data_IF_996985636396
#
_entry.id   IF_996985636396
#
_cell.length_a   1.000
_cell.length_b   1.000
_cell.length_c   1.000
_cell.angle_alpha   90.00
_cell.angle_beta   90.00
_cell.angle_gamma   90.00
#
_symmetry.space_group_name_H-M   'P 1'
#
loop_
_entity.id
_entity.type
_entity.pdbx_description
1 polymer ?
#
# COMPACT_ATOMS: atom_id res chain seq x y z
N UNK A 1 -26.65 25.09 -16.32
CA UNK A 1 -25.44 24.48 -15.18
C UNK A 1 -24.23 24.21 -16.14
N UNK A 2 -23.23 25.18 -15.36
CA UNK A 2 -21.86 25.23 -15.83
C UNK A 2 -20.95 24.33 -14.45
N UNK A 3 -20.28 23.51 -14.70
CA UNK A 3 -19.44 22.54 -14.24
C UNK A 3 -17.94 23.65 -14.21
N UNK A 4 -18.08 23.61 -12.96
CA UNK A 4 -16.42 24.41 -12.68
C UNK A 4 -15.43 23.37 -11.83
N UNK A 5 -15.58 22.21 -11.17
CA UNK A 5 -14.81 21.54 -10.64
C UNK A 5 -15.33 20.26 -11.10
N UNK A 6 -14.44 18.83 -11.02
CA UNK A 6 -14.95 18.00 -10.87
C UNK A 6 -13.96 17.16 -10.05
N UNK A 7 -14.23 15.84 -9.31
CA UNK A 7 -13.77 15.11 -8.20
C UNK A 7 -13.70 13.74 -8.94
N UNK A 8 -12.25 13.56 -9.25
CA UNK A 8 -11.83 12.56 -9.90
C UNK A 8 -11.15 10.77 -8.81
N UNK A 9 -11.69 10.12 -8.85
CA UNK A 9 -11.21 8.71 -7.68
C UNK A 9 -9.60 8.39 -8.38
N UNK A 10 -8.62 8.07 -7.69
CA UNK A 10 -7.71 7.67 -8.25
C UNK A 10 -7.28 6.27 -8.92
N UNK A 11 -8.06 5.38 -7.72
CA UNK A 11 -7.52 4.47 -8.35
C UNK A 11 -8.48 3.40 -9.30
N UNK A 12 -8.14 2.89 -10.49
CA UNK A 12 -8.95 2.88 -11.67
C UNK A 12 -9.59 3.28 -12.43
N UNK A 13 -9.44 4.82 -11.94
CA UNK A 13 -10.15 6.05 -12.52
C UNK A 13 -8.72 6.89 -13.19
N UNK A 14 -8.11 7.60 -12.55
CA UNK A 14 -6.64 8.15 -13.20
C UNK A 14 -5.72 7.05 -13.33
N UNK A 15 -5.39 5.99 -12.61
CA UNK A 15 -4.89 4.64 -12.91
C UNK A 15 -5.35 3.72 -13.59
N UNK A 16 -4.87 2.84 -14.02
CA UNK A 16 -5.14 1.65 -14.24
C UNK A 16 -6.11 0.49 -13.86
N UNK A 17 -5.66 0.76 -12.17
CA UNK A 17 -6.58 0.16 -11.28
C UNK A 17 -5.61 -1.28 -11.15
N UNK A 18 -4.50 -2.11 -11.59
CA UNK A 18 -3.70 -2.63 -11.33
C UNK A 18 -2.70 -2.60 -10.82
N UNK A 19 -2.95 -2.56 -9.16
CA UNK A 19 -1.27 -2.01 -8.81
C UNK A 19 -0.49 -3.24 -8.46
N UNK A 20 0.79 -3.34 -8.73
CA UNK A 20 1.83 -3.86 -8.74
C UNK A 20 2.83 -3.45 -7.86
N UNK A 21 3.23 -4.36 -6.86
CA UNK A 21 5.00 -4.17 -6.03
C UNK A 21 6.05 -4.24 -7.04
N UNK A 22 6.15 -2.70 -6.73
CA UNK A 22 7.55 -1.98 -7.19
C UNK A 22 8.34 -2.51 -6.77
N UNK A 23 8.49 -2.17 -5.02
CA UNK A 23 9.49 -2.73 -4.47
C UNK A 23 9.61 -3.45 -2.95
N UNK A 24 10.80 -3.96 -2.44
CA UNK A 24 10.62 -4.85 -1.09
C UNK A 24 11.62 -4.62 -0.68
N UNK A 25 11.84 -3.92 0.85
CA UNK A 25 12.70 -3.88 1.62
C UNK A 25 12.60 -5.03 3.15
N UNK A 26 13.01 -6.18 2.48
CA UNK A 26 13.40 -6.71 4.48
C UNK A 26 14.24 -6.06 5.20
N UNK A 27 13.94 -6.02 6.44
CA UNK A 27 14.25 -5.49 7.66
C UNK A 27 15.76 -6.42 8.15
N UNK A 28 16.99 -6.26 8.40
CA UNK A 28 17.45 -6.79 8.64
C UNK A 28 17.41 -7.92 9.60
N UNK A 29 17.37 -9.35 9.35
CA UNK A 29 16.95 -10.65 10.20
C UNK A 29 15.62 -10.94 9.92
N UNK A 30 15.03 -10.64 8.97
CA UNK A 30 13.21 -10.44 8.29
C UNK A 30 13.58 -11.03 7.00
N UNK A 31 14.66 -11.83 6.18
CA UNK A 31 14.34 -11.71 4.91
C UNK A 31 14.25 -13.31 4.72
N UNK A 32 13.79 -13.99 5.77
CA UNK A 32 13.15 -15.51 5.89
C UNK A 32 12.28 -15.85 5.11
N UNK A 33 12.02 -17.00 4.43
CA UNK A 33 11.28 -17.46 3.10
C UNK A 33 9.86 -17.66 4.41
N UNK A 34 9.72 -18.01 5.60
CA UNK A 34 8.55 -18.05 6.78
C UNK A 34 7.65 -16.81 6.50
N UNK A 35 8.89 -15.15 6.67
CA UNK A 35 8.46 -14.13 6.90
C UNK A 35 7.14 -13.59 5.29
N UNK A 36 7.76 -14.50 4.49
CA UNK A 36 7.07 -13.70 2.99
C UNK A 36 6.21 -14.94 3.13
N UNK A 37 5.80 -16.19 3.65
CA UNK A 37 4.42 -16.99 3.49
C UNK A 37 3.36 -16.53 4.66
N UNK A 38 4.27 -15.59 5.50
CA UNK A 38 3.29 -15.40 6.73
C UNK A 38 2.48 -13.88 5.57
N UNK A 39 3.26 -13.17 5.35
CA UNK A 39 2.75 -12.24 4.67
C UNK A 39 2.00 -12.30 3.70
N UNK A 40 2.45 -13.12 2.92
CA UNK A 40 1.41 -13.76 2.07
C UNK A 40 -0.19 -14.46 2.14
N UNK A 41 -0.21 -15.14 3.02
CA UNK A 41 -0.96 -15.40 3.98
C UNK A 41 -2.16 -15.03 4.34
N UNK A 42 -1.83 -13.43 5.59
CA UNK A 42 -2.37 -12.38 5.45
C UNK A 42 -3.03 -11.95 4.63
N UNK A 43 -2.30 -11.66 3.61
CA UNK A 43 -2.95 -10.53 2.52
C UNK A 43 -3.93 -11.42 1.41
N UNK A 44 -3.46 -12.52 1.41
CA UNK A 44 -4.72 -13.39 0.65
C UNK A 44 -5.94 -13.75 1.58
N UNK A 45 -6.54 -13.00 2.57
CA UNK A 45 -7.45 -13.24 3.37
C UNK A 45 -8.04 -11.82 3.46
N UNK A 46 -6.79 -10.40 2.92
CA UNK A 46 -7.97 -9.04 2.75
C UNK A 46 -8.11 -8.86 1.64
N UNK A 47 -9.30 -8.14 1.46
CA UNK A 47 -10.23 -7.44 0.31
C UNK A 47 -9.49 -6.31 -0.06
N UNK A 48 -8.36 -6.01 0.30
CA UNK A 48 -8.00 -4.69 -0.17
C UNK A 48 -7.11 -4.71 -1.27
N UNK A 49 -7.48 -3.86 -2.26
CA UNK A 49 -7.06 -3.65 -4.09
C UNK A 49 -5.45 -4.14 -3.61
N UNK A 50 -4.72 -3.53 -3.21
CA UNK A 50 -3.14 -3.95 -2.82
C UNK A 50 -2.76 -5.12 -1.98
N UNK A 51 -3.35 -5.70 -1.68
CA UNK A 51 -3.31 -7.17 -1.30
C UNK A 51 -3.36 -7.97 -2.02
N UNK A 52 -4.08 -7.79 -2.97
CA UNK A 52 -3.41 -8.29 -4.69
C UNK A 52 -2.37 -8.54 -4.99
N UNK A 53 -1.92 -7.59 -5.02
CA UNK A 53 -0.71 -7.45 -5.62
C UNK A 53 0.83 -7.78 -4.81
N UNK A 54 0.70 -7.96 -3.44
CA UNK A 54 1.63 -8.45 -2.87
C UNK A 54 1.18 -10.13 -2.85
N UNK A 55 -0.13 -10.61 -3.05
CA UNK A 55 -0.16 -12.11 -3.10
C UNK A 55 0.24 -12.62 -4.58
N UNK A 56 -0.09 -11.88 -5.51
CA UNK A 56 0.71 -12.24 -7.05
C UNK A 56 2.20 -12.11 -6.59
N UNK A 57 2.87 -11.24 -6.16
CA UNK A 57 4.09 -10.93 -6.13
C UNK A 57 4.85 -12.44 -5.58
N UNK A 58 4.53 -13.05 -4.16
CA UNK A 58 4.78 -13.95 -3.65
C UNK A 58 4.35 -15.62 -3.88
N UNK A 59 3.29 -15.66 -5.45
CA UNK A 59 2.64 -16.66 -5.24
C UNK A 59 3.14 -18.04 -5.56
N UNK A 60 4.66 -17.53 -6.27
CA UNK A 60 5.66 -18.85 -6.53
C UNK A 60 6.46 -18.91 -5.38
N UNK A 61 6.65 -18.06 -3.99
CA UNK A 61 7.22 -18.18 -3.12
C UNK A 61 7.09 -18.96 -1.87
N UNK A 62 5.66 -19.28 -1.79
CA UNK A 62 5.28 -19.70 -0.81
C UNK A 62 5.66 -21.34 -0.99
N UNK A 63 6.28 -21.30 0.34
CA UNK A 63 7.24 -22.82 0.69
C UNK A 63 6.12 -23.80 1.85
N UNK A 64 5.45 -22.95 2.63
CA UNK A 64 4.75 -23.55 3.73
C UNK A 64 3.38 -23.02 4.05
N UNK A 65 2.51 -24.01 4.24
CA UNK A 65 1.37 -23.94 4.94
C UNK A 65 0.72 -23.20 5.83
N UNK A 66 0.96 -21.90 6.32
CA UNK A 66 1.01 -20.84 7.58
C UNK A 66 -0.71 -21.00 7.91
N UNK A 67 -0.64 -21.40 9.00
CA UNK A 67 -2.08 -21.56 10.02
C UNK A 67 -2.28 -19.98 10.14
N UNK A 68 -3.14 -19.15 10.14
CA UNK A 68 -3.81 -17.58 10.23
C UNK A 68 -4.80 -17.72 11.28
N UNK A 69 -4.98 -16.98 12.16
CA UNK A 69 -6.28 -16.95 12.96
C UNK A 69 -6.18 -15.69 13.52
N UNK A 70 -7.52 -15.30 14.34
CA UNK A 70 -7.42 -13.80 15.21
C UNK A 70 -7.42 -13.08 13.64
N UNK A 71 -7.91 -13.24 12.43
CA UNK A 71 -7.29 -12.25 11.03
C UNK A 71 -8.53 -10.96 11.28
N UNK A 72 -8.59 -9.80 11.52
CA UNK A 72 -9.28 -8.94 12.11
C UNK A 72 -8.38 -7.27 11.27
N UNK A 73 -9.56 -7.05 10.40
CA UNK A 73 -9.60 -5.81 9.31
C UNK A 73 -9.98 -4.11 10.49
N UNK A 74 -8.62 -3.62 9.95
CA UNK A 74 -8.32 -2.08 10.97
C UNK A 74 -9.05 -1.28 9.65
N UNK A 75 -10.22 -0.79 9.59
CA UNK A 75 -10.26 -0.02 8.93
C UNK A 75 -10.07 1.53 7.97
N UNK A 76 -8.91 1.52 7.04
CA UNK A 76 -8.53 2.47 6.34
C UNK A 76 -7.30 2.60 7.17
N UNK A 77 -6.55 1.55 7.88
CA UNK A 77 -5.16 1.05 8.85
C UNK A 77 -4.63 0.05 8.59
N UNK A 78 -5.44 -1.03 7.84
CA UNK A 78 -4.47 -2.35 7.44
C UNK A 78 -5.30 -3.92 8.16
N UNK A 79 -4.50 -4.58 8.14
CA UNK A 79 -5.06 -5.99 8.76
C UNK A 79 -4.31 -6.37 10.11
N UNK A 80 -5.05 -6.98 11.08
CA UNK A 80 -4.03 -7.68 11.72
C UNK A 80 -4.60 -8.94 12.08
N UNK A 81 -3.19 -10.28 12.35
CA UNK A 81 -4.07 -11.94 12.54
C UNK A 81 -2.62 -12.30 13.33
N UNK A 82 -3.10 -13.03 13.61
CA UNK A 82 -2.02 -14.26 14.84
C UNK A 82 -1.76 -15.40 13.70
N UNK A 83 -0.23 -15.80 14.11
CA UNK A 83 0.78 -17.08 13.54
C UNK A 83 0.77 -17.86 14.58
N UNK A 84 0.29 -18.71 15.18
CA UNK A 84 0.77 -19.20 16.76
C UNK A 84 0.50 -18.46 18.04
N UNK A 85 1.24 -18.20 18.43
CA UNK A 85 1.21 -17.30 19.40
C UNK A 85 1.81 -15.51 19.41
N UNK A 86 2.19 -15.29 17.62
CA UNK A 86 2.51 -14.27 17.34
C UNK A 86 1.57 -13.13 16.67
N UNK A 87 1.42 -11.71 17.12
CA UNK A 87 0.60 -11.37 16.21
C UNK A 87 1.26 -10.38 15.19
N UNK A 88 0.84 -10.34 14.21
CA UNK A 88 1.54 -9.70 12.75
C UNK A 88 0.40 -8.79 12.59
N UNK A 89 0.67 -7.67 11.45
CA UNK A 89 0.03 -6.66 11.06
C UNK A 89 0.66 -6.44 9.90
N UNK A 90 -0.27 -5.90 8.71
CA UNK A 90 0.03 -5.77 7.64
C UNK A 90 -0.89 -4.10 7.57
N UNK A 91 -0.04 -3.01 6.79
CA UNK A 91 -1.18 -1.94 6.59
C UNK A 91 -0.22 -0.48 6.69
N UNK A 92 -0.81 0.90 7.06
CA UNK A 92 0.08 1.70 7.02
C UNK A 92 0.32 2.35 8.27
N UNK A 93 1.20 3.80 8.28
CA UNK A 93 1.65 4.18 9.65
C UNK A 93 0.52 4.14 10.50
N UNK A 94 -0.14 4.86 10.35
CA UNK A 94 -1.72 4.92 11.26
C UNK A 94 -1.63 3.02 12.28
N UNK A 95 -1.71 2.34 11.44
CA UNK A 95 -1.90 0.89 12.21
C UNK A 95 -0.36 0.55 13.18
N UNK A 96 0.71 1.23 12.36
CA UNK A 96 1.98 0.79 12.93
C UNK A 96 1.89 1.41 14.65
N UNK A 97 1.56 2.83 14.43
CA UNK A 97 1.31 3.74 15.63
C UNK A 97 0.26 3.42 16.34
N UNK A 98 -1.10 2.94 16.27
CA UNK A 98 -2.26 2.38 17.19
C UNK A 98 -1.40 0.84 18.02
N UNK A 99 -0.60 -0.13 17.13
CA UNK A 99 -0.13 -0.98 17.57
C UNK A 99 1.15 -0.81 18.56
N UNK A 100 2.00 0.40 18.31
CA UNK A 100 3.01 0.46 19.32
C UNK A 100 4.08 0.19 18.83
N UNK A 101 3.84 -0.27 17.42
CA UNK A 101 5.22 -0.95 16.53
C UNK A 101 6.34 0.40 15.94
N UNK A 102 7.34 0.84 16.60
CA UNK A 102 8.53 1.73 16.16
C UNK A 102 8.55 1.62 14.84
N UNK A 103 8.57 2.25 13.73
CA UNK A 103 9.59 2.36 12.77
C UNK A 103 10.65 3.39 13.07
N UNK A 104 11.98 3.17 12.52
CA UNK A 104 12.96 3.21 12.91
C UNK A 104 13.23 4.45 11.69
N UNK A 105 14.45 5.09 11.97
CA UNK A 105 14.84 5.99 10.78
C UNK A 105 15.09 5.60 9.76
N UNK A 106 15.81 4.60 9.31
CA UNK A 106 16.15 4.26 8.28
C UNK A 106 15.16 3.17 7.58
N UNK A 107 14.68 3.00 7.98
CA UNK A 107 12.66 2.42 7.04
C UNK A 107 12.04 3.75 7.27
N UNK A 108 11.87 4.83 7.74
CA UNK A 108 11.23 5.66 7.72
C UNK A 108 11.46 6.60 6.78
N UNK A 109 13.13 6.90 6.25
CA UNK A 109 13.06 7.67 5.14
C UNK A 109 13.03 7.07 3.95
N UNK A 110 13.29 5.36 3.88
CA UNK A 110 13.02 4.65 2.52
C UNK A 110 11.35 5.01 2.54
N UNK A 111 10.50 4.65 3.31
CA UNK A 111 9.02 4.97 2.81
C UNK A 111 8.56 6.30 2.44
N UNK A 112 9.50 7.72 2.99
CA UNK A 112 9.53 8.83 2.36
C UNK A 112 9.66 9.11 1.17
N UNK A 113 10.66 8.40 0.64
CA UNK A 113 11.42 8.37 -0.42
C UNK A 113 10.53 7.87 -1.15
N UNK A 114 9.60 6.59 -1.30
CA UNK A 114 9.07 5.71 -2.22
C UNK A 114 7.83 6.71 -2.24
N UNK A 115 7.29 6.83 -1.03
CA UNK A 115 5.56 7.76 -1.24
C UNK A 115 6.34 9.32 -2.43
N UNK A 116 7.16 9.63 -1.57
CA UNK A 116 7.81 10.36 -2.74
C UNK A 116 7.77 10.47 -4.24
N UNK A 117 8.09 9.04 -4.81
CA UNK A 117 8.12 8.49 -6.05
C UNK A 117 6.41 8.17 -6.58
N UNK A 118 5.88 8.79 -5.46
CA UNK A 118 4.35 8.29 -6.14
C UNK A 118 3.56 6.76 -5.77
N UNK A 119 4.70 6.14 -5.17
CA UNK A 119 4.28 4.77 -4.29
C UNK A 119 3.26 4.54 -2.96
N UNK A 120 2.69 3.63 -3.01
CA UNK A 120 2.06 3.52 -1.81
C UNK A 120 2.76 2.86 -0.98
N UNK A 121 3.16 2.52 0.60
CA UNK A 121 3.80 2.01 1.25
C UNK A 121 3.48 1.26 2.22
N UNK A 122 3.45 -0.10 1.92
CA UNK A 122 2.59 -0.99 3.08
C UNK A 122 3.90 -1.63 4.20
N UNK A 123 3.45 -1.41 5.00
CA UNK A 123 4.24 -2.18 6.18
C UNK A 123 3.91 -3.51 6.83
N UNK A 124 4.47 -4.32 6.71
CA UNK A 124 4.18 -5.50 7.34
C UNK A 124 5.39 -5.56 8.91
N UNK A 125 4.84 -6.03 9.76
CA UNK A 125 5.62 -6.27 11.26
C UNK A 125 4.75 -7.16 12.08
N UNK A 126 5.74 -7.22 12.79
CA UNK A 126 5.47 -8.62 13.87
C UNK A 126 6.51 -8.83 14.92
N UNK A 127 5.91 -9.00 16.40
CA UNK A 127 6.90 -9.10 17.50
C UNK A 127 7.46 -7.76 17.75
N UNK A 128 6.94 -6.54 17.52
CA UNK A 128 6.99 -5.43 17.88
C UNK A 128 7.63 -4.44 17.27
N UNK A 129 8.14 -5.04 16.16
CA UNK A 129 9.25 -4.66 15.11
C UNK A 129 8.51 -4.54 13.64
N UNK A 130 8.96 -3.94 12.57
CA UNK A 130 8.61 -3.92 11.30
C UNK A 130 9.47 -5.21 10.79
N UNK A 131 9.41 -5.49 10.20
CA UNK A 131 9.87 -6.98 8.78
C UNK A 131 10.14 -6.25 7.56
N UNK A 132 9.47 -5.79 6.89
CA UNK A 132 9.21 -5.30 5.80
C UNK A 132 8.58 -3.94 5.54
N UNK A 133 9.12 -3.73 4.51
CA UNK A 133 8.73 -2.13 3.36
C UNK A 133 8.18 -2.76 2.40
N UNK A 134 6.78 -2.69 1.54
CA UNK A 134 6.14 -2.97 0.50
C UNK A 134 5.80 -1.81 0.01
N UNK A 135 6.04 -1.26 -1.42
CA UNK A 135 6.01 -0.20 -2.11
C UNK A 135 5.51 -1.07 -3.14
N UNK A 136 4.51 -0.36 -3.27
CA UNK A 136 2.70 -0.73 -4.09
C UNK A 136 2.91 0.67 -5.39
N UNK A 137 3.08 -0.09 -6.74
CA UNK A 137 2.55 0.95 -7.72
C UNK A 137 1.36 0.87 -8.26
N UNK A 138 0.48 1.97 -9.04
CA UNK A 138 -0.82 2.04 -9.73
C UNK A 138 -0.34 2.95 -10.93
N UNK A 139 -0.22 2.09 -11.90
CA UNK A 139 0.14 3.06 -12.93
C UNK A 139 -1.15 4.38 -13.98
N UNK A 140 -0.15 5.17 -14.18
CA UNK A 140 -0.95 6.41 -14.30
C UNK A 140 -1.76 5.98 -16.17
N UNK A 141 -2.97 6.11 -16.04
CA UNK A 141 -3.31 5.70 -17.76
C UNK A 141 -3.05 7.42 -18.19
N UNK A 142 -2.11 7.04 -19.79
CA UNK A 142 -2.08 7.87 -20.57
C UNK A 142 -3.04 9.09 -21.18
N UNK A 143 -4.13 8.26 -20.90
CA UNK A 143 -5.47 9.09 -20.91
C UNK A 143 -6.09 10.12 -20.08
N UNK A 144 -5.35 9.78 -19.06
CA UNK A 144 -6.13 10.77 -17.82
C UNK A 144 -5.54 12.41 -17.78
N UNK A 145 -3.91 11.55 -18.28
CA UNK A 145 -3.38 12.82 -18.46
C UNK A 145 -3.05 13.84 -19.59
N UNK A 146 -4.13 13.27 -20.00
CA UNK A 146 -5.07 14.40 -21.60
C UNK A 146 -5.92 14.87 -21.28
N UNK A 147 -6.95 14.19 -20.21
CA UNK A 147 -8.29 14.66 -19.72
C UNK A 147 -7.99 15.54 -19.24
N UNK A 148 -7.19 15.50 -18.01
CA UNK A 148 -6.81 16.55 -16.70
C UNK A 148 -6.61 18.06 -17.87
N UNK A 149 -5.46 17.80 -18.73
CA UNK A 149 -5.28 19.12 -19.45
C UNK A 149 -6.13 19.61 -20.20
N UNK A 150 -6.85 18.75 -20.92
CA UNK A 150 -8.49 19.49 -21.36
C UNK A 150 -9.40 19.98 -20.59
N UNK A 151 -9.63 19.43 -19.07
CA UNK A 151 -10.43 19.90 -18.51
C UNK A 151 -9.80 21.35 -17.67
N UNK A 152 -8.26 21.66 -17.32
CA UNK A 152 -7.79 22.89 -17.10
C UNK A 152 -8.35 23.93 -18.44
N UNK A 153 -7.57 23.69 -19.35
CA UNK A 153 -7.66 23.99 -20.49
C UNK A 153 -9.59 25.15 -20.57
N UNK A 154 -10.78 24.11 -20.46
CA UNK A 154 -11.68 25.01 -20.14
C UNK A 154 -11.86 25.52 -18.37
N UNK A 155 -10.78 25.80 -18.25
CA UNK A 155 -11.32 26.14 -16.88
C UNK A 155 -12.03 25.50 -15.79
N UNK A 156 -11.85 24.28 -15.73
CA UNK A 156 -12.58 23.71 -15.08
C UNK A 156 -11.23 22.70 -13.86
N UNK A 157 -11.22 23.27 -12.90
CA UNK A 157 -10.95 22.77 -11.65
C UNK A 157 -10.94 21.15 -11.43
N UNK A 158 -9.72 20.34 -11.30
CA UNK A 158 -9.58 18.87 -11.01
C UNK A 158 -8.91 18.61 -9.68
N UNK A 159 -10.08 17.88 -8.53
CA UNK A 159 -8.94 17.28 -7.71
C UNK A 159 -9.39 16.29 -7.32
N UNK A 160 -8.27 15.19 -7.28
CA UNK A 160 -7.94 13.97 -7.02
C UNK A 160 -7.97 13.08 -5.35
N UNK A 161 -9.63 12.28 -5.58
CA UNK A 161 -9.29 11.85 -3.99
C UNK A 161 -8.97 10.24 -4.32
N UNK A 162 -8.06 10.11 -3.08
CA UNK A 162 -7.60 9.22 -2.51
C UNK A 162 -7.41 8.86 -1.31
N UNK A 163 -6.83 7.29 -0.88
CA UNK A 163 -7.03 6.94 0.57
C UNK A 163 -4.92 7.10 0.54
N UNK A 164 -4.46 7.30 -0.43
CA UNK A 164 -3.32 7.73 0.17
C UNK A 164 -2.90 8.59 1.20
N UNK A 165 -1.81 8.92 1.69
CA UNK A 165 -1.27 10.05 1.86
C UNK A 165 -0.39 11.38 1.54
N UNK A 166 -0.65 12.68 2.01
CA UNK A 166 -0.31 13.73 1.21
C UNK A 166 0.66 13.46 0.45
N UNK A 167 1.95 12.48 0.59
CA UNK A 167 2.89 12.49 -0.27
C UNK A 167 3.06 11.71 -1.28
N UNK A 168 2.02 11.02 -1.16
CA UNK A 168 2.02 10.31 -2.45
C UNK A 168 1.27 10.90 -3.15
N UNK A 169 0.39 11.10 -2.88
CA UNK A 169 -1.07 12.01 -3.50
C UNK A 169 -0.63 12.93 -3.98
N UNK A 170 0.54 14.11 -3.82
CA UNK A 170 0.79 14.74 -4.47
C UNK A 170 1.51 14.40 -5.66
N UNK A 171 2.78 13.68 -5.35
CA UNK A 171 3.32 13.19 -6.61
C UNK A 171 2.83 12.30 -7.48
N UNK A 172 1.09 12.27 -7.58
CA UNK A 172 0.68 11.53 -8.96
C UNK A 172 -0.27 12.43 -9.13
N UNK A 173 -0.06 13.96 -8.56
CA UNK A 173 -0.69 14.78 -9.13
C UNK A 173 -0.29 16.21 -10.03
N UNK A 174 1.32 15.39 -9.77
CA UNK A 174 2.36 16.77 -10.43
C UNK A 174 2.85 16.18 -11.69
#
# INVERSE_FOLDING_TARGET
>A
YRVNAIVLDKTGTITEGKPVVADIHWTPGAEDERYQSILWEIERRSEHPLADAVVQKFKEKVVNEISVSDFENQTGKGVTAKVGDKVYLVGNRALLEVSHVILDDDNEKLAVRWEGDGKTVVFFAGGGRVLALVAVADKIKESSRQAVATLHEKGIDVYMLTGDNALTARAVAD
#
